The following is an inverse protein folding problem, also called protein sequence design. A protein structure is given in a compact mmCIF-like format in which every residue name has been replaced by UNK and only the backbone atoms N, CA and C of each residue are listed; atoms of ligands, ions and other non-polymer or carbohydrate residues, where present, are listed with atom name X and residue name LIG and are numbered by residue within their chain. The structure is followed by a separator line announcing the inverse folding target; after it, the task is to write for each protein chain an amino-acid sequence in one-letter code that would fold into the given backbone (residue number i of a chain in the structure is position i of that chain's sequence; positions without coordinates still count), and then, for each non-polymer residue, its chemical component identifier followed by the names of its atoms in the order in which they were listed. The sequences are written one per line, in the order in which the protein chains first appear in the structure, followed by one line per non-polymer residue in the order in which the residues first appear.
data_IF_196297749503
#
_entry.id   IF_196297749503
#
_cell.length_a   1.000
_cell.length_b   1.000
_cell.length_c   1.000
_cell.angle_alpha   90.00
_cell.angle_beta   90.00
_cell.angle_gamma   90.00
#
_symmetry.space_group_name_H-M   'P 1'
#
loop_
_entity.id
_entity.type
_entity.pdbx_description
1 polymer ?
#
# COMPACT_ATOMS: atom_id res chain seq x y z
N UNK A 1 6.82 19.92 -18.19
CA UNK A 1 8.21 19.08 -19.04
C UNK A 1 7.65 18.39 -19.62
N UNK A 2 8.11 18.25 -21.41
CA UNK A 2 8.00 17.23 -21.84
C UNK A 2 9.14 16.50 -21.77
N UNK A 3 8.87 15.13 -21.37
CA UNK A 3 10.10 13.54 -20.87
C UNK A 3 10.70 13.53 -22.19
N UNK A 4 12.37 13.47 -22.22
CA UNK A 4 13.08 13.96 -23.41
C UNK A 4 12.88 12.12 -23.81
N UNK A 5 12.54 11.64 -24.39
CA UNK A 5 12.70 9.90 -24.87
C UNK A 5 14.25 9.65 -25.50
N UNK A 6 14.95 9.01 -24.95
CA UNK A 6 15.96 8.96 -25.65
C UNK A 6 16.13 7.29 -26.13
N UNK A 7 16.88 6.84 -26.96
CA UNK A 7 17.05 5.36 -27.46
C UNK A 7 18.53 5.26 -27.24
N UNK A 8 18.61 3.76 -27.05
CA UNK A 8 19.92 3.40 -27.11
C UNK A 8 20.23 2.35 -27.68
N UNK A 9 21.02 2.26 -28.79
CA UNK A 9 21.18 1.32 -29.36
C UNK A 9 22.59 0.31 -28.85
N UNK A 10 22.08 -1.04 -28.99
CA UNK A 10 23.19 -1.91 -28.60
C UNK A 10 23.79 -2.59 -29.80
N UNK A 11 24.60 -2.61 -30.10
CA UNK A 11 25.35 -2.94 -31.26
C UNK A 11 25.92 -3.87 -31.40
N UNK A 12 26.98 -4.35 -30.11
CA UNK A 12 27.84 -5.73 -29.72
C UNK A 12 27.08 -6.26 -28.97
N UNK A 13 27.49 -7.52 -29.53
CA UNK A 13 26.79 -8.82 -28.49
C UNK A 13 28.06 -9.47 -27.50
N UNK A 14 27.47 -9.40 -26.52
CA UNK A 14 28.07 -10.07 -25.36
C UNK A 14 28.80 -11.00 -25.43
N UNK A 15 30.01 -11.61 -25.75
CA UNK A 15 30.64 -12.97 -25.46
C UNK A 15 30.33 -13.53 -24.50
N UNK A 16 31.18 -12.92 -23.55
CA UNK A 16 30.82 -13.77 -22.27
C UNK A 16 30.91 -12.65 -21.17
N UNK A 17 30.11 -12.91 -20.01
CA UNK A 17 29.52 -11.86 -19.02
C UNK A 17 30.28 -12.33 -17.51
N UNK A 18 30.47 -12.47 -16.60
CA UNK A 18 31.43 -12.11 -15.26
C UNK A 18 31.04 -11.26 -14.58
N UNK A 19 29.77 -10.48 -14.00
CA UNK A 19 30.11 -9.30 -12.91
C UNK A 19 29.32 -9.36 -12.11
N UNK A 20 29.49 -9.14 -10.92
CA UNK A 20 28.32 -9.08 -9.11
C UNK A 20 28.19 -7.55 -9.54
N UNK A 21 26.97 -7.32 -10.25
CA UNK A 21 26.04 -6.29 -9.51
C UNK A 21 25.01 -5.62 -8.30
N UNK A 22 25.29 -4.43 -7.80
CA UNK A 22 24.11 -4.39 -6.52
C UNK A 22 22.92 -3.83 -6.93
N UNK A 23 21.73 -4.18 -6.87
CA UNK A 23 20.72 -3.41 -7.44
C UNK A 23 19.87 -2.81 -6.06
N UNK A 24 19.23 -1.96 -6.43
CA UNK A 24 18.22 -1.28 -5.78
C UNK A 24 17.10 -1.82 -4.81
N UNK A 25 16.74 -1.49 -3.49
CA UNK A 25 15.90 -2.48 -2.84
C UNK A 25 14.30 -2.56 -3.35
N UNK A 26 13.94 -3.54 -3.18
CA UNK A 26 12.32 -3.63 -3.65
C UNK A 26 11.48 -2.74 -3.06
N UNK A 27 10.78 -2.13 -4.01
CA UNK A 27 9.80 -0.74 -3.45
C UNK A 27 8.47 -1.79 -3.29
N UNK A 28 7.85 -2.88 -3.73
CA UNK A 28 7.25 -3.80 -2.99
C UNK A 28 7.18 -3.92 -1.54
N UNK A 29 8.47 -4.99 -1.72
CA UNK A 29 8.82 -5.11 0.08
C UNK A 29 8.83 -4.19 1.35
N UNK A 30 9.66 -2.94 0.57
CA UNK A 30 9.80 -1.79 1.42
C UNK A 30 8.16 -1.19 1.85
N UNK A 31 7.33 -1.53 0.75
CA UNK A 31 5.96 -0.85 1.54
C UNK A 31 4.97 -1.71 2.30
N UNK A 32 5.13 -2.99 2.10
CA UNK A 32 4.74 -4.47 2.63
C UNK A 32 5.70 -4.60 4.25
N UNK A 33 6.52 -4.09 4.74
CA UNK A 33 7.77 -4.19 5.63
C UNK A 33 6.68 -3.10 6.49
N UNK A 34 6.60 -1.91 5.92
CA UNK A 34 6.03 -0.66 6.57
C UNK A 34 4.74 -1.03 6.86
N UNK A 35 3.61 -2.14 6.08
CA UNK A 35 2.53 -1.79 6.74
C UNK A 35 2.19 -2.94 7.62
N UNK A 36 3.62 -3.93 7.50
CA UNK A 36 3.30 -4.95 8.85
C UNK A 36 3.60 -4.53 9.86
N UNK A 37 4.57 -3.59 9.53
CA UNK A 37 5.60 -2.97 10.93
C UNK A 37 4.41 -2.01 12.06
N UNK A 38 3.64 -1.43 10.97
CA UNK A 38 2.53 -0.71 11.31
C UNK A 38 1.36 -1.41 11.88
N UNK A 39 1.17 -2.54 11.82
CA UNK A 39 -0.39 -3.51 12.72
C UNK A 39 0.19 -4.28 13.23
N UNK A 40 2.17 -4.31 13.48
CA UNK A 40 2.53 -5.53 14.90
C UNK A 40 2.60 -4.45 15.71
N UNK A 41 2.00 -5.52 16.73
CA UNK A 41 2.75 -4.82 18.26
C UNK A 41 4.77 -5.03 18.21
N UNK A 42 5.12 -3.63 19.26
CA UNK A 42 6.23 -3.28 19.67
C UNK A 42 6.91 -2.48 18.12
N UNK A 43 8.24 -2.59 18.48
CA UNK A 43 9.15 -1.87 17.41
C UNK A 43 9.53 -2.58 16.15
N UNK A 44 9.16 -2.50 15.08
CA UNK A 44 9.21 -3.02 13.61
C UNK A 44 11.14 -1.86 13.26
N UNK A 45 11.90 -2.89 13.02
CA UNK A 45 13.16 -1.91 12.29
C UNK A 45 13.13 -2.81 11.25
N UNK A 46 13.07 -1.92 10.17
CA UNK A 46 13.28 -1.66 8.71
C UNK A 46 14.44 -1.34 7.55
N UNK A 47 15.24 -2.13 7.55
CA UNK A 47 17.00 -1.62 6.85
C UNK A 47 16.71 -1.96 5.14
N UNK A 48 17.59 -1.21 4.31
CA UNK A 48 17.67 -1.43 3.26
C UNK A 48 16.29 -1.06 2.45
N UNK A 49 15.48 0.31 2.75
CA UNK A 49 14.46 0.92 2.41
C UNK A 49 14.76 1.26 0.98
N UNK A 50 14.11 1.02 -0.35
CA UNK A 50 13.88 1.88 -1.17
C UNK A 50 13.05 3.08 -0.68
N UNK A 51 13.89 4.57 -0.82
CA UNK A 51 12.99 5.75 -0.61
C UNK A 51 12.60 6.28 -1.75
N UNK A 52 11.70 5.40 -2.70
CA UNK A 52 10.69 6.09 -3.60
C UNK A 52 10.05 7.01 -3.24
N UNK A 53 8.88 7.75 -4.38
CA UNK A 53 7.69 8.48 -3.81
C UNK A 53 6.69 7.19 -3.22
N UNK A 54 6.78 6.52 -4.03
CA UNK A 54 5.62 5.47 -3.13
C UNK A 54 5.75 5.25 -1.53
N UNK A 55 6.96 4.86 -1.23
CA UNK A 55 7.21 4.55 0.18
C UNK A 55 6.98 5.34 1.09
N UNK A 56 7.64 6.93 0.49
CA UNK A 56 7.48 8.04 1.33
C UNK A 56 6.04 8.48 1.57
N UNK A 57 4.74 8.35 0.33
CA UNK A 57 3.76 8.29 0.82
C UNK A 57 3.32 7.48 1.70
N UNK A 58 3.58 5.95 1.45
CA UNK A 58 3.22 5.35 2.56
C UNK A 58 3.89 5.64 3.71
N UNK A 59 4.48 6.27 4.03
CA UNK A 59 5.00 6.20 5.30
C UNK A 59 4.60 7.73 5.63
N UNK A 60 3.80 8.60 5.00
CA UNK A 60 2.97 9.46 5.36
C UNK A 60 1.63 9.38 5.89
N UNK A 61 1.01 8.54 4.83
CA UNK A 61 -0.24 8.17 4.94
C UNK A 61 -0.08 6.99 6.66
N UNK A 62 1.10 6.44 7.26
CA UNK A 62 0.79 5.58 8.23
C UNK A 62 0.94 6.75 9.51
N UNK A 63 1.42 7.53 9.27
CA UNK A 63 1.77 8.78 10.20
C UNK A 63 0.42 9.19 10.45
N UNK A 64 -0.47 9.41 9.62
CA UNK A 64 -1.64 10.26 9.39
C UNK A 64 -2.88 9.18 10.12
N UNK A 65 -2.35 7.89 10.24
CA UNK A 65 -3.58 6.97 10.95
C UNK A 65 -2.77 6.75 12.33
N UNK A 66 -1.73 7.30 12.76
CA UNK A 66 -1.30 7.26 14.07
C UNK A 66 -0.31 6.24 14.48
N UNK A 67 0.50 6.19 13.36
CA UNK A 67 1.87 5.37 13.10
C UNK A 67 2.52 6.21 13.56
N UNK A 68 3.75 5.65 14.79
CA UNK A 68 5.00 7.13 14.84
C UNK A 68 5.95 5.75 14.01
N UNK A 69 6.86 6.45 12.87
CA UNK A 69 7.83 6.05 12.03
C UNK A 69 9.29 6.93 12.04
N UNK A 70 10.48 6.77 12.88
CA UNK A 70 11.48 7.46 12.56
C UNK A 70 12.29 7.00 11.70
N UNK A 71 13.04 7.21 11.27
CA UNK A 71 14.13 7.52 10.40
C UNK A 71 15.36 7.09 11.24
N UNK A 72 16.26 6.30 11.23
CA UNK A 72 17.10 6.27 12.50
C UNK A 72 18.61 6.49 11.68
N UNK A 73 18.39 5.46 10.24
CA UNK A 73 19.90 6.23 9.49
C UNK A 73 19.46 6.46 7.72
N UNK A 74 20.20 6.61 6.77
CA UNK A 74 19.94 6.23 5.48
C UNK A 74 18.96 4.88 5.59
N UNK A 75 17.97 4.68 4.46
CA UNK A 75 17.69 3.75 4.01
C UNK A 75 16.93 2.75 5.56
N UNK A 76 17.03 3.53 6.75
CA UNK A 76 16.94 2.33 7.65
C UNK A 76 15.84 2.68 9.22
N UNK A 77 14.68 2.31 9.41
CA UNK A 77 13.52 2.84 9.75
C UNK A 77 12.80 2.07 10.95
N UNK A 78 12.95 2.75 12.36
CA UNK A 78 11.74 2.24 13.38
C UNK A 78 10.52 2.23 12.81
N UNK A 79 9.51 1.65 12.99
CA UNK A 79 8.49 1.81 13.24
C UNK A 79 7.49 0.90 14.22
N UNK A 80 6.84 1.90 15.06
CA UNK A 80 6.29 1.37 16.49
C UNK A 80 4.83 1.12 16.41
N UNK A 81 4.71 -0.17 16.20
CA UNK A 81 3.45 -0.52 15.51
C UNK A 81 2.36 -0.89 16.59
N UNK A 82 1.29 -0.48 16.35
CA UNK A 82 0.04 0.03 17.24
C UNK A 82 -0.64 -1.24 17.11
N UNK A 83 -0.66 -2.75 16.95
CA UNK A 83 -1.13 -4.14 17.20
C UNK A 83 -1.96 -3.75 15.75
N UNK A 84 -2.85 -5.35 15.74
CA UNK A 84 -4.01 -5.42 14.79
C UNK A 84 -5.52 -4.16 14.95
N UNK A 85 -6.47 -4.32 14.12
CA UNK A 85 -7.33 -3.36 14.45
C UNK A 85 -7.10 -2.14 15.21
N UNK A 86 -6.16 -1.72 15.15
CA UNK A 86 -5.74 -0.43 16.35
C UNK A 86 -4.96 1.23 15.47
N UNK A 87 -5.33 1.11 14.18
CA UNK A 87 -5.33 1.90 13.57
C UNK A 87 -6.21 3.36 13.23
N UNK A 88 -6.01 4.41 13.83
CA UNK A 88 -7.16 4.89 13.69
C UNK A 88 -7.49 6.81 12.80
N UNK A 89 -8.40 7.00 12.84
CA UNK A 89 -8.59 8.46 11.88
C UNK A 89 -9.55 9.08 12.34
N UNK A 90 -9.08 10.39 12.45
CA UNK A 90 -9.97 11.75 12.65
C UNK A 90 -11.28 11.52 12.00
N UNK A 91 -12.10 12.52 12.04
CA UNK A 91 -12.73 12.60 11.47
C UNK A 91 -12.36 13.21 10.05
N UNK A 92 -13.37 12.89 8.89
CA UNK A 92 -12.91 13.49 7.74
C UNK A 92 -11.33 13.14 7.35
N UNK A 93 -10.74 12.18 7.97
CA UNK A 93 -9.45 12.07 7.12
C UNK A 93 -9.60 11.55 5.82
N UNK A 94 -8.13 12.12 5.43
CA UNK A 94 -7.89 12.03 3.61
C UNK A 94 -6.62 11.53 3.62
N UNK A 95 -6.75 10.10 2.63
CA UNK A 95 -5.40 9.51 2.84
C UNK A 95 -4.84 9.52 0.86
N UNK A 96 -3.86 9.68 0.68
CA UNK A 96 -3.68 10.12 -0.64
C UNK A 96 -2.75 9.08 -0.47
N UNK A 97 -2.35 8.25 -1.78
CA UNK A 97 -1.68 6.98 -1.70
C UNK A 97 -0.88 7.85 -3.11
N UNK A 98 -0.71 8.71 -3.40
CA UNK A 98 0.17 8.99 -4.60
C UNK A 98 -0.42 8.23 -5.59
N UNK A 99 0.87 7.75 -6.30
CA UNK A 99 0.76 6.54 -8.16
C UNK A 99 0.77 5.41 -7.18
N UNK A 100 0.94 5.36 -5.83
CA UNK A 100 0.99 3.40 -5.31
C UNK A 100 -0.08 2.73 -5.60
N UNK A 101 -0.10 1.54 -6.54
CA UNK A 101 -1.24 1.12 -6.62
C UNK A 101 -1.10 -0.53 -5.94
N UNK A 102 0.11 -0.76 -5.14
CA UNK A 102 0.51 -1.55 -4.02
C UNK A 102 0.54 -1.05 -2.56
N UNK A 103 0.68 0.30 -2.37
CA UNK A 103 -0.33 0.75 -1.20
C UNK A 103 -1.32 0.91 -0.74
N UNK A 104 -2.19 1.31 -1.79
CA UNK A 104 -3.81 1.46 -2.16
C UNK A 104 -4.45 0.19 -1.81
N UNK A 105 -3.66 -1.06 -2.33
CA UNK A 105 -4.52 -2.32 -2.36
C UNK A 105 -3.96 -3.25 -0.69
N UNK A 106 -3.44 -3.30 -0.61
CA UNK A 106 -2.79 -3.32 0.62
C UNK A 106 -3.25 -2.81 1.18
N UNK A 107 -3.28 -1.50 1.52
CA UNK A 107 -3.77 -1.06 2.62
C UNK A 107 -4.98 -0.48 3.08
N UNK A 108 -5.69 -0.40 1.68
CA UNK A 108 -7.15 -0.93 1.56
C UNK A 108 -7.92 -1.90 2.25
N UNK A 109 -7.30 -2.80 1.98
CA UNK A 109 -7.27 -4.52 2.89
C UNK A 109 -7.26 -4.39 4.60
N UNK A 110 -6.72 -3.98 4.87
CA UNK A 110 -6.35 -3.58 6.59
C UNK A 110 -7.37 -2.18 6.89
N UNK A 111 -7.66 -1.44 6.25
CA UNK A 111 -8.41 -0.70 6.81
C UNK A 111 -9.96 -0.99 6.56
N UNK A 112 -10.49 -2.06 5.61
CA UNK A 112 -11.28 -2.41 5.71
C UNK A 112 -12.03 -3.41 7.02
N UNK A 113 -11.50 -3.66 7.50
CA UNK A 113 -11.67 -4.74 8.75
C UNK A 113 -11.33 -4.16 10.26
N UNK A 114 -10.65 -2.74 9.90
CA UNK A 114 -9.75 -1.94 10.94
C UNK A 114 -11.42 -1.41 11.72
N UNK A 115 -11.65 -1.65 12.85
CA UNK A 115 -13.01 -1.28 13.29
C UNK A 115 -12.66 0.08 13.58
N UNK A 116 -14.14 1.05 13.34
CA UNK A 116 -14.66 2.45 13.56
C UNK A 116 -14.09 3.39 12.71
N UNK A 117 -13.26 2.75 11.38
CA UNK A 117 -12.73 4.03 10.15
C UNK A 117 -13.63 3.78 9.47
N UNK A 118 -13.63 5.29 9.17
CA UNK A 118 -14.74 6.38 8.13
C UNK A 118 -13.41 7.32 7.65
N UNK A 119 -12.68 7.19 6.14
CA UNK A 119 -11.78 7.36 5.28
C UNK A 119 -12.29 7.66 4.25
N UNK A 120 -11.63 8.97 3.37
CA UNK A 120 -11.68 9.37 2.24
C UNK A 120 -10.12 8.49 1.46
N UNK A 121 -9.98 7.90 0.70
CA UNK A 121 -9.22 7.62 -0.16
C UNK A 121 -8.93 8.28 -1.38
N UNK A 122 -7.45 8.30 -2.12
CA UNK A 122 -7.46 8.92 -3.38
C UNK A 122 -6.03 8.81 -3.70
N UNK A 123 -5.50 9.04 -4.97
CA UNK A 123 -4.45 9.03 -5.58
C UNK A 123 -4.05 10.39 -6.30
N UNK A 124 -3.00 10.07 -7.30
CA UNK A 124 -2.37 10.68 -7.98
C UNK A 124 -3.52 10.94 -9.12
N UNK A 125 -3.61 11.61 -10.72
CA UNK A 125 -3.82 11.54 -11.57
C UNK A 125 -4.06 10.08 -12.03
N UNK A 126 -3.02 9.37 -11.99
CA UNK A 126 -2.51 8.12 -12.75
C UNK A 126 -3.57 6.88 -11.75
N UNK A 127 -3.51 6.78 -10.49
CA UNK A 127 -3.90 6.00 -10.00
C UNK A 127 -5.60 6.01 -9.68
N UNK A 128 -6.15 7.47 -9.71
CA UNK A 128 -7.57 7.77 -10.27
C UNK A 128 -8.17 7.07 -10.84
N UNK A 129 -7.42 6.79 -12.13
CA UNK A 129 -8.01 6.54 -13.11
C UNK A 129 -8.03 4.47 -13.51
N UNK A 130 -7.11 3.93 -12.29
CA UNK A 130 -7.12 2.76 -12.30
C UNK A 130 -8.72 2.22 -11.51
N UNK A 131 -8.96 1.34 -11.99
CA UNK A 131 -9.77 0.04 -11.62
C UNK A 131 -9.46 -0.69 -10.34
N UNK A 132 -10.44 -0.25 -9.37
CA UNK A 132 -10.26 -0.85 -7.96
C UNK A 132 -11.82 -1.85 -7.49
N UNK A 133 -12.60 -1.98 -8.72
CA UNK A 133 -13.23 -2.83 -8.75
C UNK A 133 -13.43 -4.32 -7.96
N UNK A 134 -12.26 -5.02 -8.49
CA UNK A 134 -11.86 -6.50 -7.92
C UNK A 134 -11.25 -6.18 -6.33
N UNK A 135 -10.85 -5.11 -5.96
CA UNK A 135 -10.54 -5.12 -4.41
C UNK A 135 -11.51 -4.62 -3.82
N UNK A 136 -12.32 -3.10 -4.43
CA UNK A 136 -13.53 -3.05 -3.86
C UNK A 136 -14.81 -3.99 -3.63
N UNK A 137 -14.85 -5.17 -4.67
CA UNK A 137 -15.76 -6.18 -4.56
C UNK A 137 -15.48 -7.11 -3.47
N UNK A 138 -14.13 -7.73 -3.41
CA UNK A 138 -13.70 -8.61 -2.31
C UNK A 138 -13.37 -7.85 -0.80
N UNK A 139 -13.09 -6.85 -0.80
CA UNK A 139 -13.09 -5.59 0.83
C UNK A 139 -14.82 -5.51 1.21
N UNK A 140 -15.57 -5.35 0.18
CA UNK A 140 -17.30 -5.44 0.59
C UNK A 140 -17.61 -6.72 1.05
N UNK A 141 -17.01 -8.30 0.38
CA UNK A 141 -17.34 -9.30 1.12
C UNK A 141 -16.55 -9.00 2.98
N UNK A 142 -16.34 -8.99 3.29
CA UNK A 142 -15.45 -8.27 4.45
C UNK A 142 -16.91 -7.62 5.61
N UNK A 143 -17.31 -6.60 4.57
CA UNK A 143 -18.48 -5.92 5.21
C UNK A 143 -17.83 -4.81 5.21
N UNK A 144 -17.11 -3.89 4.44
CA UNK A 144 -16.51 -3.01 4.34
C UNK A 144 -17.68 -2.27 3.28
N UNK A 145 -18.21 -0.80 3.34
CA UNK A 145 -18.76 -0.05 2.53
C UNK A 145 -17.51 0.98 1.51
N UNK A 146 -17.80 0.95 0.39
CA UNK A 146 -17.26 1.96 -0.37
C UNK A 146 -18.36 3.06 -1.05
N UNK A 147 -18.17 4.46 -0.51
CA UNK A 147 -19.39 5.39 -1.47
C UNK A 147 -17.93 6.60 -2.25
N UNK A 148 -18.91 6.66 -3.45
CA UNK A 148 -20.54 6.38 -4.01
C UNK A 148 -20.45 5.04 -4.14
N UNK A 149 -21.30 4.48 -4.00
CA UNK A 149 -21.96 2.74 -4.42
C UNK A 149 -21.93 2.80 -6.31
N UNK A 150 -21.35 2.08 -6.70
CA UNK A 150 -21.09 1.49 -7.95
C UNK A 150 -20.00 2.11 -8.41
N UNK A 151 -19.28 3.10 -7.94
CA UNK A 151 -17.92 3.39 -8.54
C UNK A 151 -17.03 2.81 -8.16
N UNK A 152 -15.63 2.42 -8.80
CA UNK A 152 -14.43 1.64 -9.12
C UNK A 152 -13.49 2.26 -9.03
N UNK A 153 -13.33 3.50 -9.04
CA UNK A 153 -12.12 4.37 -8.83
C UNK A 153 -12.14 5.26 -7.95
N UNK A 154 -11.00 5.70 -7.69
CA UNK A 154 -10.86 6.66 -6.77
C UNK A 154 -11.12 8.19 -7.10
N UNK A 155 -11.82 8.91 -6.58
CA UNK A 155 -11.91 9.21 -4.67
C UNK A 155 -12.67 8.21 -4.64
N UNK A 156 -12.57 7.90 -3.49
CA UNK A 156 -13.74 6.81 -2.39
C UNK A 156 -13.76 7.01 -1.44
N UNK A 157 -14.73 7.31 -0.32
CA UNK A 157 -14.93 6.96 0.99
C UNK A 157 -14.99 5.71 1.43
N UNK A 158 -14.28 5.13 2.18
CA UNK A 158 -14.04 3.73 3.06
C UNK A 158 -14.91 3.82 3.86
N UNK A 159 -15.57 2.88 4.51
CA UNK A 159 -16.55 2.40 5.88
C UNK A 159 -15.61 1.26 6.17
N UNK A 160 -15.22 1.18 6.85
CA UNK A 160 -14.88 -0.60 7.47
C UNK A 160 -15.90 -1.23 8.66
N UNK A 161 -15.83 -2.60 8.52
CA UNK A 161 -16.62 -3.14 9.15
C UNK A 161 -15.95 -3.77 10.50
N UNK A 162 -17.21 -3.53 11.63
CA UNK A 162 -16.71 -4.19 12.98
C UNK A 162 -16.85 -5.19 13.36
N UNK A 163 -17.49 -6.15 11.92
CA UNK A 163 -18.04 -7.61 12.18
C UNK A 163 -17.20 -7.86 11.10
N UNK A 164 -15.81 -8.48 10.71
CA UNK A 164 -15.58 -9.11 9.62
C UNK A 164 -15.99 -10.55 9.29
N UNK A 165 -16.70 -10.82 7.88
CA UNK A 165 -17.23 -11.76 7.29
C UNK A 165 -16.53 -12.39 7.05
N UNK A 166 -15.86 -14.28 7.20
CA UNK A 166 -15.07 -15.26 6.54
C UNK A 166 -15.17 -15.16 5.32
N UNK A 167 -14.86 -15.27 4.13
CA UNK A 167 -14.41 -15.25 2.70
C UNK A 167 -13.86 -16.08 2.51
N UNK A 168 -14.22 -17.27 1.26
CA UNK A 168 -13.45 -18.01 0.42
C UNK A 168 -12.91 -16.88 -0.83
N UNK A 169 -11.84 -17.14 -1.04
CA UNK A 169 -11.77 -16.46 -2.26
C UNK A 169 -10.33 -17.29 -2.65
N UNK A 170 -10.87 -17.80 -4.24
CA UNK A 170 -9.61 -18.32 -5.43
C UNK A 170 -8.71 -17.61 -5.78
N UNK A 171 -7.84 -17.65 -5.39
CA UNK A 171 -6.55 -16.59 -5.84
C UNK A 171 -6.52 -16.42 -7.15
N UNK A 172 -6.75 -16.07 -7.82
CA UNK A 172 -5.74 -15.28 -9.56
C UNK A 172 -4.49 -14.91 -9.19
N UNK A 173 -4.06 -14.57 -10.59
CA UNK A 173 -2.78 -13.84 -10.89
C UNK A 173 -2.23 -12.84 -9.75
N UNK A 174 -3.47 -12.08 -9.55
CA UNK A 174 -2.53 -10.92 -8.81
C UNK A 174 -2.14 -11.10 -7.14
N UNK A 175 -0.61 -10.97 -6.85
CA UNK A 175 -0.28 -10.91 -5.81
C UNK A 175 -0.84 -9.75 -4.80
N UNK A 176 -0.87 -8.64 -5.15
CA UNK A 176 -1.76 -7.72 -4.60
C UNK A 176 -3.20 -8.02 -3.64
N UNK A 177 -3.75 -8.35 -4.56
CA UNK A 177 -5.20 -8.95 -4.52
C UNK A 177 -5.24 -10.00 -3.22
N UNK A 178 -4.15 -10.86 -3.29
CA UNK A 178 -4.06 -12.14 -2.63
C UNK A 178 -3.20 -11.10 -0.97
N UNK A 179 -2.28 -10.53 -1.03
CA UNK A 179 -1.62 -9.58 0.15
C UNK A 179 -2.98 -8.74 0.70
N UNK A 180 -3.49 -8.07 0.22
CA UNK A 180 -5.17 -7.46 0.54
C UNK A 180 -6.52 -7.94 1.22
N UNK A 181 -6.28 -9.74 0.99
CA UNK A 181 -6.88 -10.58 1.25
C UNK A 181 -6.68 -10.84 2.84
N UNK A 182 -5.32 -11.64 2.94
CA UNK A 182 -4.49 -11.93 3.95
C UNK A 182 -4.31 -10.59 4.90
N UNK A 183 -4.41 -9.72 4.76
CA UNK A 183 -4.14 -8.43 5.47
C UNK A 183 -5.56 -8.15 6.03
N UNK A 184 -6.53 -8.20 5.59
CA UNK A 184 -7.59 -7.93 5.93
C UNK A 184 -8.71 -9.16 6.68
N UNK A 185 -7.92 -10.32 6.57
CA UNK A 185 -8.30 -11.43 7.56
C UNK A 185 -7.50 -11.67 8.84
#
# INVERSE_FOLDING_TARGET
MPVKSFSININNSIKSFNKTIEVDSDQSMSIRSFLIGAISQNISTVKNVLESDDVKSCILVLKKLGVQIKKDRPKSYQIYGKGLGSLFANKNLKLNFGNSGTLARLLIGILSTTPGLKVEVMGDHSLNKRSMKKLIDLMSKFGAEFIPKKKINFPLKLISTEMPTGIKYKAGVSAQLKSAVILAG
#
